data_IF_524358273827
#
_entry.id   IF_524358273827
#
_cell.length_a   1.000
_cell.length_b   1.000
_cell.length_c   1.000
_cell.angle_alpha   90.00
_cell.angle_beta   90.00
_cell.angle_gamma   90.00
#
_symmetry.space_group_name_H-M   'P 1'
#
loop_
_entity.id
_entity.type
_entity.pdbx_description
1 polymer ?
#
# COMPACT_ATOMS: atom_id res chain seq x y z
N UNK A 1 18.08 -52.03 42.46
CA UNK A 1 19.19 -51.17 42.27
C UNK A 1 19.25 -50.97 40.82
N UNK A 2 18.79 -49.97 40.46
CA UNK A 2 18.76 -49.84 38.78
C UNK A 2 18.72 -47.81 38.78
N UNK A 3 19.79 -47.15 38.30
CA UNK A 3 19.93 -45.99 38.42
C UNK A 3 19.18 -45.27 37.54
N UNK A 4 19.00 -43.62 38.07
CA UNK A 4 18.48 -43.03 37.08
C UNK A 4 19.55 -42.06 36.24
N UNK A 5 19.80 -41.99 35.08
CA UNK A 5 20.20 -40.87 34.35
C UNK A 5 18.90 -39.97 34.01
N UNK A 6 19.79 -38.70 34.77
CA UNK A 6 19.14 -37.56 33.90
C UNK A 6 19.46 -36.63 32.80
N UNK A 7 19.42 -36.78 31.99
CA UNK A 7 19.51 -35.67 31.03
C UNK A 7 19.35 -34.24 31.14
N UNK A 8 20.37 -33.56 31.49
CA UNK A 8 19.88 -31.91 31.49
C UNK A 8 20.52 -31.24 30.47
N UNK A 9 19.12 -30.78 29.49
CA UNK A 9 19.08 -29.81 28.04
C UNK A 9 19.77 -28.72 28.73
N UNK A 10 20.59 -28.30 28.60
CA UNK A 10 21.21 -26.78 28.46
C UNK A 10 20.18 -25.78 27.46
N UNK A 11 19.83 -25.09 27.42
CA UNK A 11 19.39 -23.81 26.11
C UNK A 11 20.63 -23.11 25.43
N UNK A 12 21.33 -23.51 24.87
CA UNK A 12 21.62 -22.40 24.02
C UNK A 12 21.01 -21.65 23.34
N UNK A 13 21.03 -20.23 24.19
CA UNK A 13 21.12 -19.09 23.62
C UNK A 13 22.04 -18.53 22.79
N UNK A 14 21.75 -18.58 21.94
CA UNK A 14 22.53 -18.01 20.18
C UNK A 14 22.30 -16.83 20.58
N UNK A 15 22.82 -15.66 21.22
CA UNK A 15 22.77 -14.26 20.95
C UNK A 15 23.23 -14.20 19.26
N UNK A 16 22.71 -13.67 18.81
CA UNK A 16 22.56 -13.04 17.30
C UNK A 16 23.62 -11.72 17.73
N UNK A 17 25.15 -11.74 17.17
CA UNK A 17 25.61 -10.21 17.18
C UNK A 17 24.86 -9.56 16.60
N UNK A 18 24.25 -8.32 16.70
CA UNK A 18 23.98 -7.41 16.81
C UNK A 18 24.87 -6.99 15.23
N UNK A 19 25.10 -6.86 14.29
CA UNK A 19 25.46 -6.27 13.49
C UNK A 19 25.06 -4.84 13.20
N UNK A 20 25.98 -3.94 13.54
CA UNK A 20 25.18 -2.53 12.85
C UNK A 20 24.93 -2.47 11.60
N UNK A 21 23.85 -1.93 11.35
CA UNK A 21 23.69 -1.68 9.96
C UNK A 21 24.83 -0.95 9.46
N UNK A 22 25.58 -1.13 8.68
CA UNK A 22 26.69 -0.43 8.10
C UNK A 22 25.89 0.87 7.41
N UNK A 23 26.18 2.07 7.58
CA UNK A 23 25.83 3.52 7.05
C UNK A 23 26.27 3.45 5.75
N UNK A 24 25.30 2.98 4.57
CA UNK A 24 25.94 2.83 3.10
C UNK A 24 26.78 4.48 2.48
N UNK A 25 28.08 4.47 2.65
CA UNK A 25 28.62 5.77 1.58
C UNK A 25 27.67 6.23 0.89
N UNK A 26 26.52 5.75 0.11
CA UNK A 26 25.99 6.49 -0.90
C UNK A 26 24.83 6.89 -0.57
N UNK A 27 24.57 6.83 0.76
CA UNK A 27 23.01 7.63 1.50
C UNK A 27 23.03 9.25 0.95
N UNK A 28 23.56 9.89 0.82
CA UNK A 28 23.10 10.97 0.52
C UNK A 28 22.82 11.35 -1.27
N UNK A 29 23.31 10.65 -1.94
CA UNK A 29 22.71 10.53 -3.57
C UNK A 29 22.11 9.97 -3.69
N UNK A 30 21.42 8.77 -2.92
CA UNK A 30 20.44 8.13 -2.79
C UNK A 30 19.24 9.11 -2.42
N UNK A 31 19.32 9.80 -1.76
CA UNK A 31 18.50 10.87 -0.91
C UNK A 31 18.16 11.78 -1.98
N UNK A 32 19.00 12.62 -2.86
CA UNK A 32 19.23 13.19 -4.04
C UNK A 32 18.52 12.80 -5.05
N UNK A 33 18.65 11.81 -5.63
CA UNK A 33 17.72 10.36 -6.30
C UNK A 33 16.10 10.69 -6.11
N UNK A 34 15.60 9.89 -5.16
CA UNK A 34 14.72 10.12 -4.46
C UNK A 34 13.97 11.37 -4.41
N UNK A 35 14.67 12.66 -4.46
CA UNK A 35 13.92 13.66 -4.26
C UNK A 35 13.83 14.50 -5.56
N UNK A 36 14.48 14.04 -6.65
CA UNK A 36 14.51 14.67 -7.96
C UNK A 36 13.64 13.81 -8.36
N UNK A 37 13.57 12.75 -8.09
CA UNK A 37 12.20 11.77 -8.88
C UNK A 37 11.07 12.13 -8.21
N UNK A 38 10.65 12.53 -7.09
CA UNK A 38 9.33 12.60 -6.08
C UNK A 38 9.36 14.03 -7.24
N UNK A 39 10.08 14.93 -7.16
CA UNK A 39 9.26 16.83 -7.83
C UNK A 39 8.97 16.22 -8.94
N UNK A 40 10.38 15.33 -9.96
CA UNK A 40 9.06 15.44 -11.13
C UNK A 40 8.37 14.64 -11.59
N UNK A 41 7.29 13.67 -10.64
CA UNK A 41 6.46 12.96 -10.52
C UNK A 41 5.15 14.09 -10.16
N UNK A 42 5.66 14.83 -9.31
CA UNK A 42 5.08 15.70 -8.74
C UNK A 42 4.73 16.97 -9.62
N UNK A 43 5.26 17.28 -10.29
CA UNK A 43 5.72 18.12 -11.56
C UNK A 43 4.23 17.62 -12.89
N UNK A 44 4.69 16.20 -13.23
CA UNK A 44 3.79 15.58 -14.34
C UNK A 44 2.49 15.76 -13.53
N UNK A 45 2.34 15.23 -12.12
CA UNK A 45 0.41 15.20 -11.81
C UNK A 45 0.30 16.78 -11.63
N UNK A 46 1.32 17.63 -11.40
CA UNK A 46 0.62 18.93 -11.67
C UNK A 46 0.06 19.35 -12.80
N UNK A 47 0.57 18.90 -13.96
CA UNK A 47 0.30 18.79 -15.82
C UNK A 47 -1.03 18.21 -16.13
N UNK A 48 -1.32 17.04 -15.40
CA UNK A 48 -1.99 15.76 -16.22
C UNK A 48 -3.06 15.86 -14.86
N UNK A 49 -3.30 15.83 -13.87
CA UNK A 49 -4.38 15.69 -13.04
C UNK A 49 -5.85 15.74 -13.05
N UNK A 50 -6.09 16.68 -14.06
CA UNK A 50 -7.46 16.63 -14.81
C UNK A 50 -7.83 15.80 -15.24
N UNK A 51 -7.37 14.96 -16.02
CA UNK A 51 -7.49 13.50 -16.78
C UNK A 51 -7.12 12.36 -16.14
N UNK A 52 -6.55 12.26 -14.69
CA UNK A 52 -6.82 10.83 -13.96
C UNK A 52 -7.90 10.11 -13.68
N UNK A 53 -8.09 9.45 -13.33
CA UNK A 53 -9.23 8.39 -13.02
C UNK A 53 -9.49 9.00 -11.92
N UNK A 54 -10.66 8.57 -11.43
CA UNK A 54 -11.69 8.69 -10.12
C UNK A 54 -10.26 8.07 -8.77
N UNK A 55 -10.26 6.89 -9.29
CA UNK A 55 -9.47 5.42 -8.12
C UNK A 55 -7.77 6.46 -8.44
N UNK A 56 -7.58 6.89 -9.55
CA UNK A 56 -5.77 7.21 -9.36
C UNK A 56 -5.73 8.82 -8.23
N UNK A 57 -6.97 9.39 -8.69
CA UNK A 57 -7.09 10.78 -7.60
C UNK A 57 -7.74 10.21 -6.04
N UNK A 58 -8.18 9.67 -6.05
CA UNK A 58 -8.49 8.98 -4.80
C UNK A 58 -6.97 8.37 -3.90
N UNK A 59 -6.40 7.59 -4.77
CA UNK A 59 -5.03 7.33 -4.16
C UNK A 59 -3.90 8.42 -3.94
N UNK A 60 -3.88 9.48 -5.30
CA UNK A 60 -3.61 10.89 -4.70
C UNK A 60 -4.07 11.76 -3.27
N UNK A 61 -5.23 11.68 -3.43
CA UNK A 61 -6.01 12.29 -2.01
C UNK A 61 -4.70 11.65 -0.76
N UNK A 62 -5.33 10.34 -0.67
CA UNK A 62 -4.47 9.36 0.14
C UNK A 62 -3.41 9.70 0.49
N UNK A 63 -2.37 9.92 -0.45
CA UNK A 63 -1.05 10.54 -0.46
C UNK A 63 -0.61 11.50 -0.11
N UNK A 64 -1.79 12.55 -0.72
CA UNK A 64 -1.76 14.21 -0.07
C UNK A 64 -1.69 14.26 1.75
N UNK A 65 -2.85 13.64 2.29
CA UNK A 65 -2.91 13.49 3.30
C UNK A 65 -1.89 12.65 4.56
N UNK A 66 -1.81 12.10 3.73
CA UNK A 66 -0.56 11.16 4.89
C UNK A 66 1.06 11.95 4.78
N UNK A 67 1.00 12.16 3.83
CA UNK A 67 2.39 12.60 3.18
C UNK A 67 2.33 14.65 3.33
N UNK A 68 1.54 15.00 3.66
CA UNK A 68 0.82 16.32 3.79
C UNK A 68 1.75 17.03 2.78
N UNK A 69 1.26 16.44 1.52
CA UNK A 69 1.03 17.42 0.46
C UNK A 69 0.90 18.25 -0.23
N UNK A 70 1.13 19.13 -0.80
CA UNK A 70 0.28 20.54 -1.13
C UNK A 70 -0.99 20.34 -1.41
N UNK A 71 -2.24 21.22 -0.72
CA UNK A 71 -3.55 21.36 -1.10
C UNK A 71 -4.15 20.97 -2.12
N UNK A 72 -3.15 21.24 -3.51
CA UNK A 72 -3.79 21.10 -4.67
C UNK A 72 -3.63 19.42 -5.23
N UNK A 73 -2.80 18.91 -4.48
CA UNK A 73 -3.17 17.07 -4.55
C UNK A 73 -4.38 16.78 -4.05
N UNK A 74 -5.32 17.44 -2.92
CA UNK A 74 -6.55 16.76 -2.43
C UNK A 74 -7.50 16.66 -3.71
N UNK A 75 -8.29 15.31 -3.66
CA UNK A 75 -9.37 15.20 -4.64
C UNK A 75 -10.25 16.21 -5.00
N UNK A 76 -11.07 17.34 -4.13
CA UNK A 76 -11.67 18.43 -4.33
C UNK A 76 -10.99 19.15 -5.31
N UNK A 77 -9.46 19.68 -5.61
CA UNK A 77 -8.95 20.55 -6.02
C UNK A 77 -8.51 19.79 -7.43
N UNK A 78 -8.49 18.24 -7.43
CA UNK A 78 -7.70 17.68 -8.87
C UNK A 78 -9.24 17.22 -9.54
N UNK A 79 -10.50 16.63 -8.82
CA UNK A 79 -11.06 16.65 -9.28
C UNK A 79 -12.53 17.68 -10.11
N UNK A 80 -12.01 18.34 -10.58
CA UNK A 80 -12.82 19.62 -10.98
C UNK A 80 -13.92 19.58 -12.18
N UNK A 81 -13.80 18.24 -12.37
CA UNK A 81 -14.92 18.10 -13.94
C UNK A 81 -16.22 17.50 -13.46
N UNK A 82 -17.03 17.58 -13.84
CA UNK A 82 -18.27 17.25 -14.49
C UNK A 82 -18.17 15.93 -14.49
N UNK A 83 -18.48 14.74 -13.34
CA UNK A 83 -18.43 13.24 -13.51
C UNK A 83 -18.98 12.50 -14.64
N UNK A 84 -18.12 11.96 -15.14
CA UNK A 84 -18.87 10.84 -16.49
C UNK A 84 -19.55 9.76 -15.65
N UNK A 85 -20.26 8.84 -16.57
CA UNK A 85 -20.82 7.84 -16.07
C UNK A 85 -19.96 6.55 -15.58
N UNK A 86 -18.83 6.79 -16.12
CA UNK A 86 -17.54 5.96 -15.41
C UNK A 86 -17.70 6.47 -14.22
N UNK A 87 -17.34 7.65 -13.86
CA UNK A 87 -16.54 8.54 -12.77
C UNK A 87 -17.64 8.12 -11.91
N UNK A 88 -19.16 8.33 -12.57
CA UNK A 88 -20.04 7.96 -11.22
C UNK A 88 -19.82 6.39 -10.77
N UNK A 89 -20.08 5.91 -11.57
CA UNK A 89 -19.46 3.95 -10.67
C UNK A 89 -18.59 4.06 -10.15
N UNK A 90 -17.63 4.68 -10.54
CA UNK A 90 -16.83 4.69 -9.53
C UNK A 90 -16.76 5.23 -7.78
N UNK A 91 -17.18 6.44 -7.90
CA UNK A 91 -17.43 7.23 -7.15
C UNK A 91 -18.78 6.47 -6.06
N UNK A 92 -19.68 5.75 -6.75
CA UNK A 92 -20.57 4.79 -6.00
C UNK A 92 -19.78 3.89 -5.34
N UNK A 93 -18.62 3.26 -5.84
CA UNK A 93 -17.78 2.34 -5.23
C UNK A 93 -17.08 2.71 -4.20
N UNK A 94 -16.10 3.95 -4.32
CA UNK A 94 -15.08 3.85 -3.72
C UNK A 94 -14.83 5.42 -3.08
N UNK A 95 -15.96 6.38 -3.13
CA UNK A 95 -16.58 7.57 -2.95
C UNK A 95 -16.39 7.68 -1.70
N UNK A 96 -16.54 6.43 -0.77
CA UNK A 96 -16.67 6.47 0.89
C UNK A 96 -14.97 6.46 1.11
N UNK A 97 -13.77 6.45 0.24
CA UNK A 97 -12.95 6.49 0.30
C UNK A 97 -12.19 8.26 0.82
N UNK A 98 -12.68 9.28 0.24
CA UNK A 98 -12.77 10.55 0.27
C UNK A 98 -14.07 11.32 0.90
N UNK A 99 -15.26 10.69 1.14
CA UNK A 99 -16.35 11.12 2.01
C UNK A 99 -16.85 11.80 0.35
N UNK A 100 -16.61 11.41 -0.76
CA UNK A 100 -17.62 12.47 -1.78
C UNK A 100 -19.16 12.11 -1.78
N UNK A 101 -19.71 13.77 -1.92
CA UNK A 101 -20.93 14.10 -1.54
C UNK A 101 -21.35 14.26 -3.45
N UNK A 102 -22.85 14.08 -2.87
CA UNK A 102 -23.90 14.21 -4.29
C UNK A 102 -24.11 12.70 -5.13
N UNK A 103 -23.24 11.69 -4.57
CA UNK A 103 -23.63 10.14 -5.15
C UNK A 103 -23.54 9.03 -3.89
N UNK A 104 -25.01 8.46 -4.12
CA UNK A 104 -25.13 7.69 -2.94
C UNK A 104 -23.78 6.36 -3.78
N UNK A 105 -23.50 5.86 -2.16
CA UNK A 105 -21.93 4.76 -2.38
C UNK A 105 -22.91 3.74 -1.94
N UNK A 106 -22.71 2.25 -3.19
CA UNK A 106 -23.69 1.28 -3.42
C UNK A 106 -21.78 0.53 -3.08
N UNK A 107 -22.38 -0.66 -1.85
CA UNK A 107 -21.86 -1.87 -1.87
C UNK A 107 -21.70 -2.55 -2.98
N UNK A 108 -21.19 -3.41 -3.73
CA UNK A 108 -21.29 -4.42 -4.97
C UNK A 108 -22.06 -5.12 -4.74
N UNK A 109 -23.01 -6.05 -5.07
CA UNK A 109 -23.78 -7.15 -4.81
C UNK A 109 -22.86 -8.39 -5.13
N UNK A 110 -22.07 -8.44 -5.69
CA UNK A 110 -21.40 -9.24 -6.78
C UNK A 110 -19.96 -8.98 -7.26
N UNK A 111 -19.20 -9.22 -6.86
CA UNK A 111 -17.74 -9.09 -7.13
C UNK A 111 -16.96 -10.44 -7.22
N UNK A 112 -17.02 -11.14 -8.77
CA UNK A 112 -16.19 -11.86 -9.10
C UNK A 112 -14.70 -11.45 -9.27
N UNK A 113 -13.92 -11.30 -7.88
CA UNK A 113 -12.56 -11.00 -7.73
C UNK A 113 -11.69 -10.65 -6.64
N UNK A 114 -10.54 -10.54 -6.92
CA UNK A 114 -9.86 -10.68 -5.56
C UNK A 114 -9.85 -9.00 -4.86
N UNK A 115 -10.69 -8.02 -5.58
CA UNK A 115 -11.47 -6.71 -4.75
C UNK A 115 -11.99 -6.79 -3.65
N UNK A 116 -12.60 -8.23 -3.29
CA UNK A 116 -14.40 -8.47 -3.01
C UNK A 116 -13.65 -8.43 -1.31
N UNK A 117 -12.70 -8.64 -0.61
CA UNK A 117 -12.72 -8.24 0.93
C UNK A 117 -12.14 -6.61 1.10
N UNK A 118 -11.56 -6.10 0.24
CA UNK A 118 -11.28 -4.50 0.78
C UNK A 118 -13.02 -3.67 0.76
N UNK A 119 -13.52 -4.31 -0.35
CA UNK A 119 -14.98 -3.61 -0.88
C UNK A 119 -15.96 -4.39 0.57
N UNK A 120 -15.83 -5.63 1.23
CA UNK A 120 -15.93 -5.52 2.85
C UNK A 120 -15.88 -4.70 3.48
N UNK A 121 -14.14 -4.11 3.51
CA UNK A 121 -13.70 -3.43 4.99
C UNK A 121 -14.06 -2.06 4.84
N UNK A 122 -14.40 -1.69 3.71
CA UNK A 122 -14.50 -0.20 2.84
C UNK A 122 -16.32 0.10 3.06
N UNK A 123 -17.15 -0.89 3.13
CA UNK A 123 -18.64 -1.05 3.48
C UNK A 123 -19.03 -1.32 4.75
N UNK A 124 -17.82 -0.99 5.95
CA UNK A 124 -17.84 -1.39 7.69
C UNK A 124 -18.39 0.37 8.34
N UNK A 125 -19.80 -0.13 8.41
CA UNK A 125 -20.43 1.32 9.30
C UNK A 125 -19.79 0.74 10.77
N UNK A 126 -20.38 -0.58 11.15
CA UNK A 126 -20.34 -0.28 12.48
C UNK A 126 -19.27 -1.57 12.99
N UNK A 127 -18.94 -1.98 14.23
CA UNK A 127 -18.41 -3.13 14.62
C UNK A 127 -18.98 -4.51 14.71
N UNK A 128 -19.91 -4.26 14.75
CA UNK A 128 -20.89 -5.41 13.99
C UNK A 128 -21.10 -6.17 13.21
N UNK A 129 -20.80 -5.14 12.26
CA UNK A 129 -20.31 -5.47 11.01
C UNK A 129 -19.21 -6.31 10.57
N UNK A 130 -18.25 -6.21 11.22
CA UNK A 130 -16.78 -6.96 10.97
C UNK A 130 -17.55 -8.11 10.75
N UNK A 131 -16.97 -9.05 9.52
CA UNK A 131 -16.79 -11.01 10.09
C UNK A 131 -15.86 -10.85 11.08
N UNK A 132 -16.80 -12.71 11.58
CA UNK A 132 -15.93 -13.47 12.64
C UNK A 132 -14.34 -13.15 12.53
N UNK A 133 -13.26 -12.80 13.30
CA UNK A 133 -11.82 -12.55 13.32
C UNK A 133 -11.08 -13.95 12.32
N UNK A 134 -11.41 -15.40 13.12
CA UNK A 134 -10.60 -16.14 12.52
C UNK A 134 -10.76 -16.38 10.85
N UNK A 135 -12.67 -16.66 10.40
CA UNK A 135 -12.76 -16.57 9.44
C UNK A 135 -12.36 -15.41 8.20
N UNK A 136 -12.10 -14.61 8.55
CA UNK A 136 -11.60 -13.63 7.74
C UNK A 136 -10.04 -13.53 7.58
N UNK A 137 -9.58 -13.86 8.74
CA UNK A 137 -8.02 -14.20 8.83
C UNK A 137 -8.35 -15.34 7.34
N UNK A 138 -8.37 -16.55 7.80
CA UNK A 138 -8.72 -17.20 7.09
C UNK A 138 -8.72 -17.06 5.58
N UNK A 139 -9.62 -15.84 5.11
CA UNK A 139 -10.26 -15.52 3.75
C UNK A 139 -8.93 -14.71 3.44
N UNK A 140 -8.27 -13.74 3.59
CA UNK A 140 -7.18 -13.22 3.77
C UNK A 140 -5.94 -13.90 3.22
N UNK A 141 -5.76 -14.51 4.00
CA UNK A 141 -4.69 -15.56 4.27
C UNK A 141 -4.68 -16.57 2.57
N UNK A 142 -5.85 -17.13 2.54
CA UNK A 142 -6.45 -18.00 1.16
C UNK A 142 -6.13 -17.04 -0.18
N UNK A 143 -6.79 -15.95 0.25
CA UNK A 143 -6.16 -14.67 -1.04
C UNK A 143 -5.05 -14.74 -1.26
N UNK A 144 -4.18 -14.28 0.01
CA UNK A 144 -2.58 -14.42 -0.26
C UNK A 144 -1.60 -15.20 -0.99
N UNK A 145 -2.50 -16.58 -0.98
CA UNK A 145 -1.41 -17.67 -1.42
C UNK A 145 -1.69 -17.67 -3.30
N UNK A 146 -2.57 -16.92 -3.78
CA UNK A 146 -3.17 -17.10 -5.02
C UNK A 146 -1.71 -16.44 -6.03
N UNK A 147 -0.79 -15.85 -5.31
CA UNK A 147 -0.02 -14.78 -6.08
C UNK A 147 -0.72 -13.34 -6.66
N UNK A 148 -0.08 -12.87 -7.00
CA UNK A 148 -0.09 -11.78 -8.20
C UNK A 148 -0.77 -10.30 -7.27
N UNK A 149 -1.77 -10.29 -8.20
CA UNK A 149 -2.79 -9.00 -7.54
C UNK A 149 -3.46 -9.47 -6.68
N UNK A 150 -3.93 -10.73 -6.45
CA UNK A 150 -4.86 -11.42 -5.52
C UNK A 150 -3.82 -10.96 -4.51
N UNK A 151 -2.70 -11.42 -4.49
CA UNK A 151 -1.86 -11.11 -3.16
C UNK A 151 -1.58 -9.98 -2.43
N UNK A 152 -1.28 -8.57 -3.11
CA UNK A 152 -2.11 -7.13 -3.35
C UNK A 152 -2.68 -7.11 -2.90
N UNK A 153 -3.70 -6.83 -3.49
CA UNK A 153 -4.97 -7.03 -2.71
C UNK A 153 -5.32 -7.69 -1.67
N UNK A 154 -4.84 -8.80 -1.14
CA UNK A 154 -5.26 -9.48 0.33
C UNK A 154 -4.45 -8.40 1.37
N UNK A 155 -3.28 -7.74 1.35
CA UNK A 155 -2.61 -6.51 2.02
C UNK A 155 -3.58 -5.41 2.19
N UNK A 156 -4.26 -4.78 1.07
CA UNK A 156 -4.88 -3.55 1.32
C UNK A 156 -5.99 -3.95 1.83
N UNK A 157 -6.73 -4.96 1.69
CA UNK A 157 -7.83 -5.59 2.44
C UNK A 157 -7.25 -5.65 3.93
N UNK A 158 -6.02 -6.50 4.12
CA UNK A 158 -5.90 -6.77 5.80
C UNK A 158 -5.46 -5.19 6.30
N UNK A 159 -5.06 -4.07 5.39
CA UNK A 159 -4.61 -2.62 6.23
C UNK A 159 -5.94 -2.01 6.56
N UNK A 160 -7.50 -2.19 5.60
CA UNK A 160 -8.66 -1.97 5.47
C UNK A 160 -9.49 -2.24 6.76
N UNK A 161 -9.22 -3.63 7.14
CA UNK A 161 -10.05 -4.21 8.33
C UNK A 161 -9.04 -4.01 9.41
N UNK A 162 -7.69 -3.59 9.42
CA UNK A 162 -7.06 -3.09 10.64
C UNK A 162 -7.34 -1.53 11.07
N UNK A 163 -7.76 -0.68 9.90
CA UNK A 163 -8.45 0.67 10.40
C UNK A 163 -9.86 0.73 10.48
N UNK A 164 -10.53 0.31 10.37
CA UNK A 164 -11.68 -0.06 10.55
C UNK A 164 -11.73 -1.08 12.36
N UNK A 165 -10.80 -1.16 12.70
CA UNK A 165 -10.96 -2.10 14.12
C UNK A 165 -11.52 -3.57 13.88
N UNK A 166 -11.44 -3.91 13.05
CA UNK A 166 -11.94 -5.66 12.98
C UNK A 166 -11.07 -6.37 13.18
N UNK A 167 -9.39 -6.02 12.98
CA UNK A 167 -8.74 -6.82 13.07
C UNK A 167 -7.64 -5.98 14.03
N UNK A 168 -6.55 -6.58 15.07
CA UNK A 168 -6.06 -5.73 15.91
C UNK A 168 -4.29 -6.44 15.93
N UNK A 169 -3.26 -5.34 15.57
CA UNK A 169 -2.04 -5.75 15.36
C UNK A 169 -1.55 -6.17 16.96
N UNK A 170 -2.40 -5.91 18.09
CA UNK A 170 -2.00 -6.55 19.65
C UNK A 170 -2.18 -8.12 18.85
N UNK A 171 -2.78 -8.98 18.58
CA UNK A 171 -3.05 -10.28 18.42
C UNK A 171 -2.21 -10.78 17.43
N UNK A 172 -1.41 -12.50 18.13
CA UNK A 172 0.07 -12.77 17.85
C UNK A 172 -0.59 -13.38 16.35
N UNK A 173 -1.88 -13.90 16.42
CA UNK A 173 -2.37 -14.23 14.28
C UNK A 173 -2.33 -13.27 13.34
N UNK A 174 -2.74 -11.75 13.84
CA UNK A 174 -2.68 -10.84 13.04
C UNK A 174 -1.58 -10.42 12.55
N UNK A 175 -0.61 -10.37 13.56
CA UNK A 175 0.73 -10.27 13.07
C UNK A 175 1.62 -11.47 12.19
N UNK A 176 1.41 -12.36 12.29
CA UNK A 176 1.79 -13.38 12.15
C UNK A 176 1.58 -13.38 10.27
N UNK A 177 0.31 -12.60 10.30
CA UNK A 177 -0.39 -12.96 8.55
C UNK A 177 0.37 -11.44 8.37
N UNK A 178 0.21 -10.53 9.01
CA UNK A 178 1.27 -9.34 8.35
C UNK A 178 2.63 -9.86 7.55
N UNK A 179 3.64 -10.23 8.78
CA UNK A 179 4.39 -10.99 8.44
C UNK A 179 4.36 -11.59 7.27
N UNK A 180 3.60 -12.67 6.89
CA UNK A 180 3.64 -13.81 5.87
C UNK A 180 3.11 -12.85 4.88
N UNK A 181 2.12 -11.95 4.82
CA UNK A 181 1.71 -11.49 3.58
C UNK A 181 3.21 -10.72 3.17
N UNK A 182 3.85 -9.69 4.11
CA UNK A 182 4.60 -8.96 3.09
C UNK A 182 5.87 -9.42 2.86
N UNK A 183 6.21 -10.61 3.52
CA UNK A 183 7.18 -11.97 2.54
C UNK A 183 6.60 -12.15 1.37
N UNK A 184 5.66 -12.54 0.93
CA UNK A 184 5.17 -13.15 0.15
C UNK A 184 5.10 -11.70 -1.09
N UNK A 185 4.60 -10.64 -0.83
CA UNK A 185 4.72 -8.90 -1.90
C UNK A 185 5.91 -9.24 -2.13
N UNK A 186 7.15 -9.17 -1.01
CA UNK A 186 8.34 -9.19 -1.33
C UNK A 186 9.33 -10.31 -2.20
N UNK A 187 8.61 -11.27 -1.88
CA UNK A 187 8.98 -12.24 -2.87
C UNK A 187 8.84 -12.16 -4.54
N UNK A 188 7.04 -11.49 -4.40
CA UNK A 188 6.50 -11.05 -6.04
C UNK A 188 7.73 -9.87 -6.51
N UNK A 189 8.60 -8.96 -6.14
CA UNK A 189 9.33 -8.19 -6.39
C UNK A 189 10.48 -9.06 -7.40
N UNK A 190 11.08 -10.18 -6.73
CA UNK A 190 12.69 -10.55 -7.55
C UNK A 190 12.11 -10.97 -9.32
N UNK A 191 11.27 -11.62 -9.64
CA UNK A 191 10.80 -12.12 -10.54
C UNK A 191 10.43 -10.63 -11.82
N UNK A 192 10.33 -9.51 -11.26
CA UNK A 192 10.63 -8.22 -12.22
C UNK A 192 11.41 -7.12 -12.02
N UNK A 193 12.01 -7.02 -12.50
CA UNK A 193 13.42 -6.31 -13.23
C UNK A 193 12.60 -4.71 -13.19
N UNK A 194 11.56 -4.40 -13.83
CA UNK A 194 11.32 -3.10 -13.93
C UNK A 194 10.10 -2.93 -12.97
N UNK A 195 9.72 -1.52 -12.80
CA UNK A 195 8.53 -1.03 -12.18
C UNK A 195 7.13 -1.14 -12.91
N UNK A 196 6.76 -2.45 -12.78
CA UNK A 196 5.72 -2.82 -13.26
C UNK A 196 4.52 -2.82 -11.88
N UNK A 197 2.82 -2.45 -12.35
CA UNK A 197 2.07 -2.20 -11.56
C UNK A 197 2.26 -2.84 -10.22
N UNK A 198 2.28 -4.13 -10.65
CA UNK A 198 2.10 -5.28 -9.43
C UNK A 198 3.59 -5.09 -8.97
N UNK A 199 4.82 -4.85 -9.17
CA UNK A 199 6.00 -5.15 -8.10
C UNK A 199 5.99 -3.65 -7.24
N UNK A 200 5.45 -2.01 -8.07
CA UNK A 200 5.40 -1.07 -6.95
C UNK A 200 4.21 -1.02 -6.52
N UNK A 201 3.16 -1.44 -6.27
CA UNK A 201 2.45 -1.77 -5.69
C UNK A 201 2.64 -2.75 -4.20
N UNK A 202 3.37 -3.97 -5.15
CA UNK A 202 3.78 -4.74 -3.62
C UNK A 202 4.40 -4.08 -3.10
N UNK A 203 5.63 -3.54 -3.16
CA UNK A 203 6.84 -2.57 -2.48
C UNK A 203 5.69 -1.75 -1.53
N UNK A 204 4.61 -0.72 -2.28
CA UNK A 204 3.75 0.58 -1.20
C UNK A 204 3.03 -0.37 -0.39
N UNK A 205 2.51 -1.43 -0.74
CA UNK A 205 1.85 -2.28 0.05
C UNK A 205 2.43 -2.68 1.29
N UNK A 206 3.71 -3.26 1.04
CA UNK A 206 4.45 -3.51 2.50
C UNK A 206 4.60 -2.19 3.21
N UNK A 207 4.84 -0.90 2.65
CA UNK A 207 5.48 -0.31 3.31
C UNK A 207 3.65 0.26 4.35
N UNK A 208 2.70 0.27 3.89
CA UNK A 208 1.22 0.47 3.88
C UNK A 208 1.07 -0.57 5.76
N UNK A 209 1.37 -2.09 5.27
CA UNK A 209 1.35 -2.78 6.34
C UNK A 209 2.46 -2.55 7.12
N UNK A 210 2.99 -1.40 7.60
CA UNK A 210 4.43 -1.03 8.30
C UNK A 210 5.23 -2.16 8.35
N UNK A 211 5.96 -2.85 7.08
CA UNK A 211 7.16 -3.68 7.06
C UNK A 211 7.84 -3.03 6.05
N UNK A 212 8.13 -1.75 6.08
CA UNK A 212 8.77 -1.05 4.97
C UNK A 212 10.48 -1.53 5.24
N UNK A 213 10.90 -1.90 6.65
CA UNK A 213 12.00 -2.26 7.28
C UNK A 213 12.75 -3.70 6.59
N UNK A 214 11.87 -4.34 5.52
CA UNK A 214 12.23 -5.56 5.03
C UNK A 214 12.82 -5.47 3.23
N UNK A 215 12.32 -3.92 3.17
CA UNK A 215 12.69 -3.70 1.87
C UNK A 215 14.21 -3.27 1.70
N UNK A 216 15.24 -3.92 0.69
CA UNK A 216 16.28 -3.33 0.56
C UNK A 216 16.31 -2.11 -0.26
N UNK A 217 16.54 -1.13 0.34
CA UNK A 217 16.79 0.16 -0.43
C UNK A 217 17.81 0.46 -1.68
N UNK A 218 18.63 -0.78 -2.13
CA UNK A 218 18.99 -0.76 -3.20
C UNK A 218 18.03 -1.76 -4.29
N UNK A 219 17.46 -2.34 -3.72
CA UNK A 219 16.19 -3.03 -4.77
C UNK A 219 15.27 -2.05 -5.35
N UNK A 220 15.30 -0.42 -4.87
CA UNK A 220 14.11 0.94 -5.25
C UNK A 220 14.85 1.31 -6.09
N UNK A 221 15.96 1.95 -5.64
CA UNK A 221 17.00 2.80 -6.58
C UNK A 221 16.98 2.50 -8.38
N UNK A 222 17.12 1.51 -8.70
CA UNK A 222 17.02 0.62 -10.03
C UNK A 222 15.74 1.17 -10.71
N UNK A 223 14.29 1.42 -10.32
CA UNK A 223 13.36 1.72 -10.55
C UNK A 223 12.97 3.05 -10.76
N UNK A 224 14.10 4.08 -10.53
CA UNK A 224 14.22 5.43 -10.95
C UNK A 224 14.54 5.85 -12.49
N UNK A 225 15.50 4.75 -13.09
CA UNK A 225 16.02 4.51 -13.95
C UNK A 225 14.91 4.42 -15.40
N UNK A 226 13.98 4.41 -15.23
CA UNK A 226 12.41 3.90 -15.63
C UNK A 226 11.85 4.60 -16.13
N UNK A 227 12.09 6.02 -15.20
CA UNK A 227 11.06 7.22 -15.17
C UNK A 227 11.45 8.06 -15.88
N UNK A 228 10.37 8.44 -17.18
CA UNK A 228 10.56 9.35 -18.27
C UNK A 228 10.76 10.89 -18.19
N UNK A 229 11.19 11.47 -19.05
CA UNK A 229 11.70 12.77 -19.00
C UNK A 229 10.58 13.51 -18.30
N UNK A 230 9.48 13.31 -18.74
CA UNK A 230 8.14 13.96 -18.45
C UNK A 230 7.74 13.43 -16.51
N UNK A 231 8.56 12.93 -15.81
CA UNK A 231 8.21 12.42 -14.70
C UNK A 231 7.29 11.06 -14.36
N UNK A 232 6.62 10.69 -15.82
CA UNK A 232 5.74 9.48 -15.41
C UNK A 232 6.58 7.91 -15.86
N UNK A 233 5.88 7.04 -15.55
CA UNK A 233 6.53 5.61 -15.50
C UNK A 233 5.58 4.75 -16.64
N UNK A 234 5.89 3.96 -17.55
CA UNK A 234 4.70 3.42 -18.07
C UNK A 234 4.70 2.04 -17.67
N UNK A 235 4.92 1.64 -16.54
CA UNK A 235 4.44 0.14 -15.77
C UNK A 235 5.29 -1.09 -16.69
N UNK A 236 5.66 -0.39 -17.79
CA UNK A 236 6.50 -2.01 -18.84
C UNK A 236 8.37 -1.40 -18.79
N UNK A 237 8.85 -2.54 -19.47
CA UNK A 237 10.09 -2.69 -19.08
C UNK A 237 10.90 -1.71 -20.17
N UNK A 238 9.97 -0.86 -20.85
CA UNK A 238 10.16 0.35 -21.66
C UNK A 238 9.62 1.47 -21.70
N UNK A 239 10.37 2.24 -20.62
CA UNK A 239 9.67 3.68 -20.53
C UNK A 239 8.87 4.61 -21.55
N UNK A 240 9.01 4.19 -22.90
CA UNK A 240 8.60 4.94 -23.97
C UNK A 240 6.69 4.23 -24.16
N UNK A 241 6.72 3.34 -23.31
CA UNK A 241 5.24 2.45 -24.05
C UNK A 241 4.00 2.97 -22.79
N UNK A 242 3.59 4.06 -23.83
CA UNK A 242 2.56 4.72 -22.65
C UNK A 242 2.84 5.20 -21.16
N UNK A 243 1.79 6.11 -20.78
CA UNK A 243 1.80 5.99 -19.12
C UNK A 243 0.66 5.16 -18.56
N UNK A 244 1.41 4.56 -17.54
CA UNK A 244 0.26 3.95 -16.06
C UNK A 244 0.26 4.86 -14.80
N UNK A 245 -0.61 5.88 -15.13
CA UNK A 245 -0.50 6.82 -14.05
C UNK A 245 -0.63 6.16 -12.62
N UNK A 246 -1.33 5.14 -12.42
CA UNK A 246 -1.55 4.30 -11.67
C UNK A 246 -0.26 3.89 -10.89
N UNK A 247 0.65 2.96 -11.90
CA UNK A 247 1.85 2.94 -11.71
C UNK A 247 2.66 4.12 -11.03
N UNK A 248 2.80 5.33 -12.22
CA UNK A 248 2.98 6.46 -11.27
C UNK A 248 3.06 6.85 -9.97
N UNK A 249 1.89 6.96 -9.41
CA UNK A 249 1.39 7.22 -8.00
C UNK A 249 1.68 6.03 -7.23
N UNK A 250 2.15 5.64 -7.61
CA UNK A 250 2.48 4.40 -6.47
C UNK A 250 4.11 4.31 -6.33
N UNK A 251 4.52 4.67 -7.44
CA UNK A 251 6.44 5.48 -7.17
C UNK A 251 5.94 6.67 -6.29
N UNK A 252 5.59 7.72 -6.83
CA UNK A 252 5.38 8.44 -5.57
C UNK A 252 5.32 8.14 -4.47
N UNK A 253 4.09 7.36 -3.75
CA UNK A 253 4.15 6.42 -2.47
C UNK A 253 5.68 6.27 -1.84
N UNK A 254 6.09 5.20 -2.68
CA UNK A 254 7.03 4.73 -2.46
C UNK A 254 8.33 5.68 -2.02
N UNK A 255 8.64 6.61 -3.34
CA UNK A 255 9.33 7.75 -2.86
C UNK A 255 9.56 8.20 -1.73
N UNK A 256 7.64 8.53 -1.21
CA UNK A 256 7.52 9.26 0.06
C UNK A 256 7.78 8.75 1.14
N UNK A 257 7.42 6.97 1.37
CA UNK A 257 8.23 6.66 2.31
C UNK A 257 9.13 6.43 2.46
N UNK A 258 10.40 6.21 1.41
CA UNK A 258 12.15 6.05 1.85
C UNK A 258 12.38 7.79 1.82
N UNK A 259 11.75 8.88 1.73
CA UNK A 259 12.15 10.31 2.13
C UNK A 259 12.00 10.33 3.43
N UNK A 260 10.66 9.74 4.23
CA UNK A 260 10.29 9.81 5.24
C UNK A 260 10.50 8.67 6.12
N UNK A 261 11.63 8.45 6.27
CA UNK A 261 12.62 6.83 6.87
C UNK A 261 11.67 6.73 8.50
N UNK A 262 11.88 7.59 8.93
CA UNK A 262 11.52 7.59 10.47
C UNK A 262 10.20 8.06 10.82
N UNK A 263 9.22 8.40 10.44
CA UNK A 263 8.19 8.79 10.14
C UNK A 263 7.28 7.58 10.12
N UNK A 264 6.52 7.30 11.63
CA UNK A 264 5.11 6.55 11.34
C UNK A 264 4.46 7.29 10.78
N UNK A 265 3.49 6.82 9.91
CA UNK A 265 2.17 7.52 9.31
C UNK A 265 1.20 6.67 10.27
N UNK A 266 0.27 7.12 10.87
CA UNK A 266 -1.04 6.49 10.75
C UNK A 266 -2.22 6.85 10.19
N UNK A 267 -2.07 7.94 9.38
CA UNK A 267 -3.23 8.41 8.64
C UNK A 267 -3.97 7.11 7.52
N UNK A 268 -4.91 7.21 7.62
CA UNK A 268 -5.73 5.65 6.94
C UNK A 268 -6.34 6.32 5.53
N UNK A 269 -6.48 5.44 4.91
CA UNK A 269 -6.50 5.32 3.46
C UNK A 269 -8.28 5.50 3.63
N UNK A 270 -8.83 4.83 4.52
CA UNK A 270 -10.44 4.82 4.67
C UNK A 270 -10.59 6.16 5.64
N UNK A 271 -11.48 7.00 4.86
CA UNK A 271 -11.90 8.30 6.06
C UNK A 271 -12.97 8.28 6.79
N UNK A 272 -13.05 8.27 8.16
CA UNK A 272 -13.64 8.42 9.03
C UNK A 272 -15.07 9.33 8.98
N UNK A 273 -16.23 8.79 8.66
CA UNK A 273 -17.26 10.13 8.85
C UNK A 273 -17.77 10.40 9.98
N UNK A 274 -17.31 11.43 10.18
CA UNK A 274 -17.75 11.86 11.71
C UNK A 274 -19.18 12.00 11.50
N UNK A 275 -19.79 11.63 12.49
CA UNK A 275 -21.39 11.85 12.48
C UNK A 275 -21.90 13.46 12.71
N UNK A 276 -22.69 13.95 12.02
CA UNK A 276 -22.82 15.28 12.17
C UNK A 276 -23.63 15.25 13.45
N UNK A 277 -23.22 15.15 14.92
CA UNK A 277 -23.82 15.95 15.75
C UNK A 277 -24.58 17.15 15.66
#
# INVERSE_FOLDING_TARGET
>A
MKKFFAFILLPLFLAYPFIPLAYSENEPLQKQELEKSRDKILDYIRKNKSHFRVEDLILLDYLQRRFELPDEFTFSRSFIRIPTPQDIKSLETYGRLINYKGIEWKKPKQVESYIWLELKALFIDKQEDCPDKITLIRQIEEQSKRGRYETTHSALALAWFLERNCLSTNDNDVRQLINEIAHRLYSLTYSISFPSDLKVEALAFICYLGKKKIINRDDIYPLFSFQRDDGSFSGTGTPSEGVNVHTTLLILWLTLEFLNEDTVYTEPMIVVVKEKN
#
